data_IF_126710886736
#
_entry.id   IF_126710886736
#
_cell.length_a   1.000
_cell.length_b   1.000
_cell.length_c   1.000
_cell.angle_alpha   90.00
_cell.angle_beta   90.00
_cell.angle_gamma   90.00
#
_symmetry.space_group_name_H-M   'P 1'
#
loop_
_entity.id
_entity.type
_entity.pdbx_description
1 polymer ?
#
# COMPACT_ATOMS: atom_id res chain seq x y z
N UNK A 1 1.86 -16.05 -25.02
CA UNK A 1 1.41 -16.73 -23.91
C UNK A 1 2.09 -16.06 -22.56
N UNK A 2 3.92 -16.38 -23.14
CA UNK A 2 4.90 -15.92 -22.24
C UNK A 2 5.44 -14.07 -21.82
N UNK A 3 4.56 -13.71 -23.32
CA UNK A 3 5.24 -12.16 -22.94
C UNK A 3 3.86 -11.31 -22.08
N UNK A 4 2.76 -11.97 -22.24
CA UNK A 4 1.35 -11.28 -21.08
C UNK A 4 1.82 -11.92 -19.61
N UNK A 5 2.03 -13.24 -19.29
CA UNK A 5 2.47 -13.25 -18.31
C UNK A 5 3.48 -12.31 -17.65
N UNK A 6 4.69 -12.79 -18.07
CA UNK A 6 5.92 -11.25 -18.04
C UNK A 6 5.37 -9.80 -17.83
N UNK A 7 4.34 -9.65 -18.84
CA UNK A 7 3.89 -8.18 -18.53
C UNK A 7 3.37 -7.51 -17.29
N UNK A 8 2.06 -8.64 -17.38
CA UNK A 8 1.39 -8.68 -16.01
C UNK A 8 2.10 -8.94 -14.68
N UNK A 9 3.02 -9.25 -14.63
CA UNK A 9 3.72 -9.88 -13.60
C UNK A 9 4.43 -8.22 -13.43
N UNK A 10 5.08 -7.62 -14.28
CA UNK A 10 5.84 -6.36 -13.65
C UNK A 10 4.86 -5.20 -13.59
N UNK A 11 3.40 -5.28 -14.20
CA UNK A 11 2.51 -4.44 -13.59
C UNK A 11 2.08 -4.39 -12.62
N UNK A 12 1.66 -6.00 -12.04
CA UNK A 12 1.46 -6.02 -10.66
C UNK A 12 2.63 -5.66 -9.92
N UNK A 13 3.84 -6.59 -9.77
CA UNK A 13 4.72 -5.72 -9.34
C UNK A 13 5.05 -4.47 -8.91
N UNK A 14 4.88 -3.50 -10.31
CA UNK A 14 4.81 -2.09 -9.94
C UNK A 14 3.66 -1.08 -9.41
N UNK A 15 2.25 -1.60 -9.31
CA UNK A 15 1.06 -0.49 -9.67
C UNK A 15 0.27 -1.51 -8.28
N UNK A 16 0.84 -2.64 -7.66
CA UNK A 16 0.49 -3.26 -6.88
C UNK A 16 0.81 -4.11 -5.93
N UNK A 17 1.69 -4.86 -5.52
CA UNK A 17 2.83 -5.14 -4.62
C UNK A 17 3.66 -4.61 -3.82
N UNK A 18 4.11 -3.43 -4.52
CA UNK A 18 5.32 -1.79 -4.04
C UNK A 18 3.97 -1.51 -3.08
N UNK A 19 2.87 -1.17 -2.83
CA UNK A 19 1.70 -0.56 -2.49
C UNK A 19 1.06 -1.80 -1.54
N UNK A 20 0.66 -2.59 -2.06
CA UNK A 20 0.69 -3.34 -0.96
C UNK A 20 1.82 -3.61 0.76
N UNK A 21 2.89 -3.52 0.42
CA UNK A 21 4.24 -3.66 0.96
C UNK A 21 4.55 -2.28 1.91
N UNK A 22 3.94 -0.80 1.22
CA UNK A 22 4.41 0.24 1.73
C UNK A 22 3.22 1.49 1.89
N UNK A 23 3.87 2.64 1.62
CA UNK A 23 2.65 3.55 1.48
C UNK A 23 2.08 3.68 3.29
N UNK A 24 0.33 3.42 3.11
CA UNK A 24 -0.09 3.56 4.07
C UNK A 24 0.07 2.28 5.19
N UNK A 25 0.22 1.37 4.27
CA UNK A 25 1.12 0.30 4.77
C UNK A 25 2.37 0.25 5.66
N UNK A 26 2.79 1.21 5.53
CA UNK A 26 4.25 1.89 6.34
C UNK A 26 3.86 2.43 7.68
N UNK A 27 2.86 3.49 7.23
CA UNK A 27 2.31 4.28 8.16
C UNK A 27 1.10 2.93 9.11
N UNK A 28 0.51 2.29 8.31
CA UNK A 28 -0.06 1.17 9.82
C UNK A 28 1.29 0.37 10.38
N UNK A 29 1.70 -0.13 9.47
CA UNK A 29 2.79 -1.07 10.10
C UNK A 29 3.58 -0.30 11.49
N UNK A 30 3.99 0.70 11.39
CA UNK A 30 4.72 0.85 12.58
C UNK A 30 4.38 1.49 13.50
N UNK A 31 2.75 1.22 14.03
CA UNK A 31 2.15 1.35 15.10
C UNK A 31 3.32 1.23 16.50
N UNK A 32 3.90 2.12 17.28
CA UNK A 32 4.19 1.59 18.48
C UNK A 32 2.63 1.22 19.57
N UNK A 33 3.52 0.27 20.10
CA UNK A 33 3.93 -0.10 20.61
C UNK A 33 3.98 -1.53 20.10
N UNK A 34 3.51 -1.87 18.99
CA UNK A 34 3.23 -3.15 18.55
C UNK A 34 4.17 -3.41 17.29
N UNK A 35 4.95 -2.44 16.36
CA UNK A 35 5.86 -3.12 15.39
C UNK A 35 6.52 -1.84 15.81
N UNK A 36 8.35 -1.90 16.19
CA UNK A 36 9.63 -1.29 16.49
C UNK A 36 10.13 -1.69 15.32
N UNK A 37 10.74 -0.42 14.30
CA UNK A 37 11.49 -0.63 13.21
C UNK A 37 12.84 -1.55 13.70
N UNK A 38 13.20 -1.56 14.89
CA UNK A 38 13.97 -1.87 15.54
C UNK A 38 14.06 -2.13 17.16
N UNK A 39 14.94 -3.08 17.81
CA UNK A 39 14.61 -3.36 19.13
C UNK A 39 15.86 -2.21 19.94
N UNK A 40 15.80 -2.07 21.04
CA UNK A 40 16.90 -0.95 22.01
C UNK A 40 17.64 -1.86 22.99
N UNK A 41 17.16 -2.67 23.30
CA UNK A 41 17.72 -4.05 24.09
C UNK A 41 18.07 -5.16 23.80
N UNK A 42 18.75 -6.10 24.68
CA UNK A 42 19.06 -7.52 24.35
C UNK A 42 18.08 -8.29 24.94
N UNK A 43 17.18 -9.40 23.89
CA UNK A 43 16.37 -10.29 24.45
C UNK A 43 16.59 -10.72 25.59
N UNK A 44 15.45 -11.23 26.60
CA UNK A 44 15.49 -12.15 27.63
C UNK A 44 15.71 -13.14 27.28
N UNK A 45 17.32 -13.80 27.88
CA UNK A 45 17.42 -14.99 27.80
C UNK A 45 16.65 -16.52 28.23
N UNK A 46 15.99 -15.88 28.96
CA UNK A 46 15.35 -17.45 29.92
C UNK A 46 13.46 -16.80 29.99
N UNK A 47 12.66 -17.43 30.05
CA UNK A 47 11.36 -17.85 30.23
C UNK A 47 10.83 -16.95 32.13
N UNK A 48 9.82 -16.27 32.00
CA UNK A 48 9.22 -15.71 33.58
C UNK A 48 10.33 -14.67 33.99
N UNK A 49 11.24 -14.13 33.00
CA UNK A 49 12.05 -13.03 33.21
C UNK A 49 10.91 -11.48 33.02
N UNK A 50 10.98 -10.87 34.18
CA UNK A 50 10.20 -9.98 34.24
C UNK A 50 10.80 -8.94 33.36
N UNK A 51 9.83 -8.53 32.15
CA UNK A 51 10.55 -7.62 31.54
C UNK A 51 9.78 -6.33 31.07
N UNK A 52 10.19 -5.10 31.01
CA UNK A 52 9.54 -3.82 30.73
C UNK A 52 9.29 -3.86 29.32
N UNK A 53 8.75 -4.27 28.30
CA UNK A 53 8.38 -4.05 26.78
C UNK A 53 8.73 -2.65 25.86
N UNK A 54 8.10 -1.51 27.19
CA UNK A 54 8.17 -0.47 26.65
C UNK A 54 9.81 -0.04 26.24
N UNK A 55 10.89 -0.53 27.25
CA UNK A 55 11.86 -0.31 26.96
C UNK A 55 13.04 -0.98 25.74
N UNK A 56 12.28 -1.71 25.45
CA UNK A 56 13.12 -2.24 23.83
C UNK A 56 12.49 -1.66 22.86
N UNK A 57 11.37 -0.58 22.90
CA UNK A 57 10.87 0.29 21.79
C UNK A 57 11.99 1.44 21.67
N UNK A 58 10.97 2.61 20.84
CA UNK A 58 11.87 3.98 20.30
C UNK A 58 11.35 4.89 21.63
N UNK A 59 12.43 5.45 22.33
CA UNK A 59 12.27 6.56 23.68
C UNK A 59 11.43 7.08 22.97
N UNK A 60 10.33 7.79 23.95
CA UNK A 60 9.48 8.68 23.98
C UNK A 60 9.81 9.88 23.47
N UNK A 61 10.93 10.32 23.60
CA UNK A 61 11.79 11.91 23.23
C UNK A 61 12.05 11.72 21.47
N UNK A 62 12.33 10.60 20.77
CA UNK A 62 12.39 10.04 20.17
C UNK A 62 10.91 9.75 18.71
N UNK A 63 9.93 9.35 19.34
CA UNK A 63 8.56 9.04 19.32
C UNK A 63 8.01 9.61 17.93
N UNK A 64 8.25 11.23 18.29
CA UNK A 64 7.89 11.89 17.11
C UNK A 64 8.55 12.07 15.69
N UNK A 65 10.38 12.00 15.92
CA UNK A 65 10.85 11.69 14.86
C UNK A 65 10.47 10.58 13.97
N UNK A 66 10.44 8.99 14.66
CA UNK A 66 9.51 7.50 13.97
C UNK A 66 8.91 8.10 13.14
N UNK A 67 7.49 8.50 13.80
CA UNK A 67 6.53 8.92 13.26
C UNK A 67 6.51 9.45 11.97
N UNK A 68 7.14 10.44 12.41
CA UNK A 68 7.48 11.96 10.83
C UNK A 68 8.06 10.84 9.66
N UNK A 69 9.00 9.87 10.14
CA UNK A 69 9.76 9.58 8.96
C UNK A 69 8.79 8.15 8.30
N UNK A 70 7.81 7.44 8.93
CA UNK A 70 6.50 6.43 8.70
C UNK A 70 5.88 7.26 7.64
N UNK A 71 5.33 8.43 8.21
CA UNK A 71 4.61 9.18 7.45
C UNK A 71 4.65 10.01 6.22
N UNK A 72 6.22 10.27 6.10
CA UNK A 72 6.40 10.18 5.01
C UNK A 72 6.77 9.31 4.01
N UNK A 73 6.43 8.04 4.60
CA UNK A 73 5.78 7.26 3.00
C UNK A 73 4.49 7.43 2.38
N UNK A 74 3.46 7.82 3.58
CA UNK A 74 1.99 7.81 3.19
C UNK A 74 1.70 9.48 2.55
N UNK A 75 1.60 9.25 1.01
CA UNK A 75 0.72 9.83 0.10
C UNK A 75 -0.62 10.21 -0.38
N UNK A 76 -1.12 11.42 -0.33
CA UNK A 76 -2.32 11.08 -1.04
C UNK A 76 -2.03 11.41 -2.54
N UNK A 77 -3.23 9.96 -2.77
CA UNK A 77 -3.38 9.85 -4.19
C UNK A 77 -4.17 10.48 -5.00
N UNK A 78 -3.66 11.07 -6.12
CA UNK A 78 -4.74 12.20 -6.89
C UNK A 78 -5.48 10.89 -7.84
N UNK A 79 -6.86 11.38 -8.25
CA UNK A 79 -7.13 10.39 -9.01
C UNK A 79 -6.76 10.59 -10.47
N UNK A 80 -6.17 11.29 -10.91
CA UNK A 80 -4.79 11.23 -11.98
C UNK A 80 -3.83 10.86 -12.22
N UNK A 81 -3.58 9.78 -11.05
CA UNK A 81 -2.14 9.16 -10.78
C UNK A 81 -2.81 7.42 -10.58
N UNK A 82 -4.11 7.45 -9.97
CA UNK A 82 -4.39 5.95 -9.81
C UNK A 82 -4.92 5.00 -11.02
N UNK A 83 -5.10 4.18 -10.66
CA UNK A 83 -5.17 2.92 -11.57
C UNK A 83 -6.95 3.34 -12.31
N UNK A 84 -7.75 3.64 -11.94
CA UNK A 84 -8.66 4.70 -13.10
C UNK A 84 -8.23 5.48 -13.84
N UNK A 85 -7.08 5.93 -13.79
CA UNK A 85 -6.49 6.87 -15.09
C UNK A 85 -5.01 6.40 -15.40
N UNK A 86 -4.58 4.78 -15.49
CA UNK A 86 -3.53 4.01 -16.20
C UNK A 86 -3.52 3.56 -17.38
N UNK A 87 -4.22 4.28 -18.44
CA UNK A 87 -4.38 4.14 -20.08
C UNK A 87 -4.74 5.30 -20.13
N UNK A 88 -4.96 6.57 -19.30
CA UNK A 88 -5.28 8.05 -19.74
C UNK A 88 -4.07 9.31 -20.43
N UNK A 89 -2.99 8.34 -21.00
CA UNK A 89 -2.24 9.33 -21.77
C UNK A 89 -2.15 8.83 -22.81
N UNK A 90 -1.59 9.39 -23.67
CA UNK A 90 -0.69 8.55 -24.74
C UNK A 90 0.68 8.05 -24.34
N UNK A 91 0.80 7.04 -25.78
CA UNK A 91 -0.28 6.52 -27.11
C UNK A 91 -1.41 5.76 -26.72
N UNK A 92 -1.56 5.45 -25.80
CA UNK A 92 -2.94 4.58 -25.54
C UNK A 92 -4.45 5.10 -25.26
N UNK A 93 -4.36 6.42 -24.46
CA UNK A 93 -5.62 6.87 -25.39
C UNK A 93 -6.26 7.77 -26.25
N UNK A 94 -5.40 7.39 -27.21
CA UNK A 94 -5.45 7.77 -28.96
C UNK A 94 -5.58 6.17 -29.76
N UNK A 95 -4.45 5.19 -29.92
CA UNK A 95 -5.30 4.31 -29.80
C UNK A 95 -6.65 3.16 -30.33
N UNK A 96 -7.25 3.62 -31.21
CA UNK A 96 -8.57 3.24 -31.61
C UNK A 96 -8.89 1.91 -31.15
N UNK A 97 -7.56 0.93 -31.17
CA UNK A 97 -8.02 -0.41 -31.59
C UNK A 97 -7.78 -0.72 -29.77
N UNK A 98 -7.52 0.00 -28.62
CA UNK A 98 -7.39 -0.33 -27.27
C UNK A 98 -8.48 0.24 -26.40
N UNK A 99 -9.67 1.16 -27.46
CA UNK A 99 -10.85 1.94 -26.21
C UNK A 99 -11.79 0.88 -25.65
N UNK A 100 -11.98 -0.57 -25.82
CA UNK A 100 -12.89 -0.95 -25.54
C UNK A 100 -12.11 -2.11 -24.61
N UNK A 101 -10.99 -2.32 -24.91
CA UNK A 101 -10.48 -3.08 -23.71
C UNK A 101 -9.79 -2.51 -22.73
N UNK A 102 -9.51 -1.20 -23.16
CA UNK A 102 -9.17 -0.01 -21.58
C UNK A 102 -10.79 0.14 -20.92
N UNK A 103 -11.80 0.40 -21.64
CA UNK A 103 -13.24 0.33 -21.09
C UNK A 103 -13.32 -0.68 -20.08
N UNK A 104 -13.35 -2.27 -20.62
CA UNK A 104 -13.25 -3.08 -20.03
C UNK A 104 -12.73 -3.21 -18.52
N UNK A 105 -11.31 -2.61 -18.75
CA UNK A 105 -10.31 -2.93 -17.86
C UNK A 105 -10.32 -2.21 -16.45
N UNK A 106 -10.96 -0.82 -17.05
CA UNK A 106 -11.62 -0.30 -15.96
C UNK A 106 -12.61 0.10 -15.17
N UNK A 107 -13.76 -0.84 -16.04
CA UNK A 107 -14.96 -1.66 -15.63
C UNK A 107 -14.97 -2.90 -14.42
N UNK A 108 -14.06 -2.95 -14.71
CA UNK A 108 -13.62 -4.50 -14.13
C UNK A 108 -12.49 -3.92 -12.51
N UNK A 109 -12.12 -2.83 -12.98
CA UNK A 109 -11.54 -2.11 -11.65
C UNK A 109 -12.64 -1.49 -10.96
N UNK A 110 -13.48 -0.47 -11.41
CA UNK A 110 -14.59 0.04 -10.37
C UNK A 110 -15.25 -1.51 -10.06
N UNK A 111 -15.58 -2.43 -10.02
CA UNK A 111 -16.17 -3.66 -10.03
C UNK A 111 -15.47 -3.75 -8.62
N UNK A 112 -14.23 -4.20 -8.94
CA UNK A 112 -13.31 -4.27 -7.28
C UNK A 112 -13.44 -3.18 -6.65
N UNK A 113 -13.01 -2.19 -6.98
CA UNK A 113 -12.95 -0.91 -6.10
C UNK A 113 -14.36 -0.63 -5.04
N UNK A 114 -15.53 -1.45 -5.60
CA UNK A 114 -17.08 -1.71 -5.09
C UNK A 114 -17.05 -2.63 -4.26
N UNK A 115 -16.22 -3.80 -4.66
CA UNK A 115 -16.10 -4.44 -3.67
C UNK A 115 -15.58 -4.43 -2.54
N UNK A 116 -14.25 -4.33 -2.46
CA UNK A 116 -13.23 -3.89 -1.61
C UNK A 116 -14.31 -2.65 -0.39
N UNK A 117 -14.48 -1.62 -1.20
CA UNK A 117 -15.42 -0.57 -0.26
C UNK A 117 -16.75 -1.14 0.94
N UNK A 118 -17.59 -2.06 -0.29
CA UNK A 118 -18.74 -2.60 0.30
C UNK A 118 -17.97 -3.75 1.77
N UNK A 119 -16.90 -4.63 1.20
CA UNK A 119 -16.82 -5.30 2.90
C UNK A 119 -15.92 -4.77 3.75
N UNK A 120 -15.15 -3.73 3.14
CA UNK A 120 -14.24 -3.00 4.62
C UNK A 120 -15.32 -2.14 5.40
N UNK A 121 -16.38 -1.43 4.82
CA UNK A 121 -17.34 -0.87 5.62
C UNK A 121 -17.96 -0.92 6.93
N UNK A 122 -17.71 -2.53 7.28
CA UNK A 122 -17.98 -2.59 8.35
C UNK A 122 -17.20 -3.19 9.33
N UNK A 123 -15.72 -3.50 8.96
CA UNK A 123 -14.51 -3.89 9.59
C UNK A 123 -13.95 -2.62 10.52
N UNK A 124 -13.25 -3.44 11.85
CA UNK A 124 -12.95 -2.28 12.96
C UNK A 124 -11.99 -1.66 12.34
N UNK A 125 -11.03 -2.15 11.74
CA UNK A 125 -9.87 -1.71 10.84
C UNK A 125 -9.89 -2.24 9.12
N UNK A 126 -10.39 -1.54 8.35
CA UNK A 126 -10.49 -1.31 6.97
C UNK A 126 -9.00 -1.35 6.23
N UNK A 127 -9.21 -2.24 5.34
CA UNK A 127 -7.73 -2.60 4.52
C UNK A 127 -8.38 -1.97 3.38
N UNK A 128 -8.45 -0.82 3.00
CA UNK A 128 -8.57 0.07 1.77
C UNK A 128 -7.46 0.14 0.66
N UNK A 129 -6.06 0.09 1.01
CA UNK A 129 -5.02 0.43 0.51
C UNK A 129 -4.68 -0.17 -0.87
N UNK A 130 -5.47 -1.11 -1.16
CA UNK A 130 -5.30 -1.71 -2.67
C UNK A 130 -6.63 -1.16 -3.69
N UNK A 131 -8.08 -0.49 -2.41
CA UNK A 131 -8.75 -0.21 -3.81
C UNK A 131 -8.30 1.00 -4.97
N UNK A 132 -9.09 0.33 -6.27
CA UNK A 132 -8.27 0.96 -7.69
C UNK A 132 -8.57 2.58 -7.70
N UNK A 133 -9.06 2.87 -7.03
CA UNK A 133 -9.54 4.73 -7.23
C UNK A 133 -8.13 5.15 -6.10
N UNK A 134 -7.74 5.09 -5.48
CA UNK A 134 -6.77 5.19 -4.22
C UNK A 134 -5.23 4.70 -4.64
N UNK A 135 -5.34 3.34 -5.04
CA UNK A 135 -3.77 3.17 -5.42
C UNK A 135 -2.92 3.66 -6.55
N UNK A 136 -1.95 3.77 -7.02
CA UNK A 136 -1.10 4.07 -7.66
C UNK A 136 -0.96 3.23 -8.91
N UNK A 137 -0.87 3.94 -10.05
CA UNK A 137 -0.76 2.61 -11.22
C UNK A 137 0.84 2.66 -11.88
N UNK A 138 1.57 2.85 -11.05
CA UNK A 138 3.13 3.25 -11.08
C UNK A 138 3.91 2.69 -9.65
N UNK A 139 5.03 2.51 -9.69
CA UNK A 139 5.79 2.29 -8.79
C UNK A 139 5.97 3.70 -7.94
N UNK A 140 5.67 3.82 -6.62
CA UNK A 140 5.61 5.37 -5.94
C UNK A 140 5.98 5.47 -4.61
N UNK A 141 6.59 6.20 -3.88
CA UNK A 141 7.37 5.84 -2.56
C UNK A 141 6.21 5.24 -1.36
#
# INVERSE_FOLDING_TARGET
>A
MQLQKLVTHLIYLSGVKHHAMNSAVTWTGVSTPYNYGGLRKVMPTRKGEKVNLMEYGVPLSLLPIAMSAAANYVRPVSKLQSWMSSYDVAPFNQEVALKDVVAEFLASLATIDKLIEKQESGEKWPYDQLRPTSLPYFTWI
#
